data_IF_179325243342
#
_entry.id   IF_179325243342
#
_cell.length_a   1.000
_cell.length_b   1.000
_cell.length_c   1.000
_cell.angle_alpha   90.00
_cell.angle_beta   90.00
_cell.angle_gamma   90.00
#
_symmetry.space_group_name_H-M   'P 1'
#
loop_
_entity.id
_entity.type
_entity.pdbx_description
1 polymer ?
#
# COMPACT_ATOMS: atom_id res chain seq x y z
N UNK A 1 -20.89 28.06 10.31
CA UNK A 1 -20.90 26.85 10.08
C UNK A 1 -19.27 27.15 9.27
N UNK A 2 -18.01 28.25 8.67
CA UNK A 2 -16.84 28.29 8.79
C UNK A 2 -16.00 27.43 9.49
N UNK A 3 -15.86 27.79 10.92
CA UNK A 3 -14.89 27.24 11.89
C UNK A 3 -15.26 25.86 11.81
N UNK A 4 -16.65 25.23 11.81
CA UNK A 4 -16.68 23.68 12.09
C UNK A 4 -16.07 22.66 10.74
N UNK A 5 -16.01 23.53 9.74
CA UNK A 5 -15.38 22.94 8.23
C UNK A 5 -13.73 23.15 8.56
N UNK A 6 -13.50 24.36 8.78
CA UNK A 6 -12.10 24.59 8.88
C UNK A 6 -11.28 23.42 10.27
N UNK A 7 -11.81 23.33 11.34
CA UNK A 7 -11.46 22.04 12.11
C UNK A 7 -11.20 20.38 11.87
N UNK A 8 -12.18 20.50 11.13
CA UNK A 8 -12.75 18.96 10.50
C UNK A 8 -11.76 19.01 9.15
N UNK A 9 -11.40 20.00 8.21
CA UNK A 9 -10.40 19.82 7.41
C UNK A 9 -9.15 19.51 8.24
N UNK A 10 -8.42 20.45 8.89
CA UNK A 10 -6.83 20.12 9.78
C UNK A 10 -6.94 18.77 10.25
N UNK A 11 -7.91 18.15 10.86
CA UNK A 11 -8.06 16.81 11.73
C UNK A 11 -7.93 15.67 10.37
N UNK A 12 -8.51 16.00 9.20
CA UNK A 12 -8.36 15.09 8.29
C UNK A 12 -7.20 15.32 7.92
N UNK A 13 -6.09 16.10 7.66
CA UNK A 13 -4.95 16.31 6.91
C UNK A 13 -3.74 15.98 7.68
N UNK A 14 -4.26 16.00 9.31
CA UNK A 14 -3.50 15.52 10.29
C UNK A 14 -3.48 14.06 10.50
N UNK A 15 -4.70 13.25 10.00
CA UNK A 15 -4.83 12.02 10.02
C UNK A 15 -4.04 11.38 8.61
N UNK A 16 -4.36 12.43 7.65
CA UNK A 16 -3.77 11.32 6.41
C UNK A 16 -1.92 11.81 6.51
N UNK A 17 -1.33 12.81 7.30
CA UNK A 17 0.03 13.07 7.39
C UNK A 17 0.41 12.09 8.47
N UNK A 18 -0.30 11.26 8.83
CA UNK A 18 0.38 10.31 10.14
C UNK A 18 -0.20 9.05 9.58
N UNK A 19 -1.17 9.00 8.72
CA UNK A 19 -0.70 7.46 7.82
C UNK A 19 0.34 7.81 7.10
N UNK A 20 0.70 8.67 6.21
CA UNK A 20 2.19 8.46 5.54
C UNK A 20 3.38 8.15 6.70
N UNK A 21 2.95 8.52 7.73
CA UNK A 21 4.28 8.52 8.72
C UNK A 21 4.44 7.25 8.67
N UNK A 22 3.34 6.47 9.16
CA UNK A 22 2.99 4.89 9.70
C UNK A 22 3.55 4.08 8.56
N UNK A 23 3.37 4.25 7.03
CA UNK A 23 3.64 4.23 6.07
C UNK A 23 4.91 3.94 5.61
N UNK A 24 5.63 5.44 6.20
CA UNK A 24 6.63 4.81 6.04
C UNK A 24 8.01 4.17 7.00
N UNK A 25 7.21 3.93 7.87
CA UNK A 25 7.53 2.77 9.05
C UNK A 25 7.18 1.32 8.82
N UNK A 26 7.03 1.24 7.54
CA UNK A 26 6.90 -0.12 6.80
C UNK A 26 5.22 -1.22 7.43
N UNK A 27 4.31 0.22 7.86
CA UNK A 27 3.02 -0.61 8.38
C UNK A 27 2.08 -0.45 7.36
N UNK A 28 1.44 -1.06 6.68
CA UNK A 28 0.62 -1.41 6.05
C UNK A 28 -1.04 -1.68 6.97
N UNK A 29 -2.29 -1.28 6.69
CA UNK A 29 -3.42 -1.37 6.51
C UNK A 29 -4.21 -1.93 5.93
N UNK A 30 -4.97 -3.12 6.00
CA UNK A 30 -5.72 -4.15 5.28
C UNK A 30 -6.96 -4.17 5.43
N UNK A 31 -7.49 -3.68 4.77
CA UNK A 31 -9.51 -3.63 4.68
C UNK A 31 -10.14 -4.25 3.72
N UNK A 32 -10.88 -5.12 3.91
CA UNK A 32 -11.29 -5.85 2.80
C UNK A 32 -11.02 -5.94 1.24
N UNK A 33 -9.91 -7.08 1.68
CA UNK A 33 -8.98 -7.06 0.52
C UNK A 33 -8.24 -6.76 -0.23
N UNK A 34 -8.07 -5.23 0.17
CA UNK A 34 -7.25 -4.30 0.02
C UNK A 34 -6.60 -3.04 0.68
N UNK A 35 -5.32 -2.54 0.65
CA UNK A 35 -4.95 -1.79 1.30
C UNK A 35 -5.29 -0.76 1.22
N UNK A 36 -5.65 0.67 2.74
CA UNK A 36 -6.44 1.08 2.70
C UNK A 36 -6.35 2.34 2.20
N UNK A 37 -4.98 2.61 1.39
CA UNK A 37 -4.01 3.83 0.79
C UNK A 37 -5.21 4.36 -0.23
N UNK A 38 -6.11 3.58 -1.55
CA UNK A 38 -6.86 4.22 -1.87
C UNK A 38 -8.14 5.60 -1.24
N UNK A 39 -8.94 4.68 0.15
CA UNK A 39 -9.42 5.87 0.52
C UNK A 39 -8.81 6.71 1.38
N UNK A 40 -7.55 6.93 1.66
CA UNK A 40 -7.12 7.70 2.48
C UNK A 40 -6.62 8.80 0.79
N UNK A 41 -6.39 8.10 -0.03
CA UNK A 41 -6.14 9.51 -0.96
C UNK A 41 -7.05 10.12 -1.35
N UNK A 42 -8.04 9.48 -1.40
CA UNK A 42 -9.21 10.19 -1.91
C UNK A 42 -9.51 11.34 -0.33
N UNK A 43 -9.84 11.06 0.67
CA UNK A 43 -9.71 11.89 1.75
C UNK A 43 -8.76 13.10 1.70
N UNK A 44 -7.54 12.59 1.20
CA UNK A 44 -6.49 13.67 1.44
C UNK A 44 -6.86 15.10 -0.31
N UNK A 45 -7.53 14.05 -1.03
CA UNK A 45 -8.06 15.16 -2.56
C UNK A 45 -8.78 16.28 -2.02
N UNK A 46 -10.12 15.77 -1.41
CA UNK A 46 -10.51 16.72 -0.90
C UNK A 46 -10.24 17.65 1.02
N UNK A 47 -9.29 17.09 1.39
CA UNK A 47 -9.34 17.66 2.71
C UNK A 47 -8.08 19.01 2.63
N UNK A 48 -7.32 18.49 1.85
CA UNK A 48 -5.70 19.60 1.38
C UNK A 48 -6.77 20.45 0.88
N UNK A 49 -7.67 20.79 -0.27
CA UNK A 49 -7.64 21.90 -1.02
C UNK A 49 -8.84 22.78 0.08
N UNK A 50 -9.61 21.94 0.89
CA UNK A 50 -10.66 22.87 1.56
C UNK A 50 -9.93 23.76 2.86
N UNK A 51 -8.39 22.78 3.21
CA UNK A 51 -7.64 23.38 4.32
C UNK A 51 -7.43 24.63 3.98
N UNK A 52 -6.47 24.40 2.57
CA UNK A 52 -6.01 25.70 2.21
C UNK A 52 -7.13 26.70 1.77
N UNK A 53 -7.75 26.91 0.87
CA UNK A 53 -8.96 28.01 1.11
C UNK A 53 -9.64 28.16 2.54
N UNK A 54 -9.74 27.76 3.43
CA UNK A 54 -10.27 28.45 4.93
C UNK A 54 -8.51 28.68 5.54
N UNK A 55 -7.53 28.11 5.56
CA UNK A 55 -6.70 28.77 6.07
C UNK A 55 -6.25 30.22 5.53
N UNK A 56 -6.68 30.42 4.25
CA UNK A 56 -5.86 31.77 3.62
C UNK A 56 -7.29 32.70 2.82
N UNK A 57 -8.03 33.07 3.62
CA UNK A 57 -9.01 33.78 3.57
C UNK A 57 -8.83 35.21 2.81
N UNK A 58 -7.77 35.74 2.74
CA UNK A 58 -7.69 36.84 2.24
C UNK A 58 -7.80 36.61 0.70
N UNK A 59 -8.64 37.10 0.42
CA UNK A 59 -9.20 37.06 -1.45
C UNK A 59 -8.06 37.25 -2.29
N UNK A 60 -7.06 37.77 -2.17
CA UNK A 60 -6.24 37.62 -3.27
C UNK A 60 -5.45 36.46 -3.03
N UNK A 61 -6.00 35.03 -3.76
CA UNK A 61 -5.19 33.88 -4.09
C UNK A 61 -4.08 34.54 -4.90
N UNK A 62 -3.28 34.22 -3.89
CA UNK A 62 -1.38 34.49 -4.52
C UNK A 62 -1.30 33.59 -5.58
N UNK A 63 -0.70 34.24 -6.69
CA UNK A 63 -0.11 32.91 -7.79
C UNK A 63 0.15 31.91 -6.87
N UNK A 64 1.05 32.36 -6.13
CA UNK A 64 1.52 30.70 -5.21
C UNK A 64 0.31 30.28 -4.55
N UNK A 65 -0.47 30.59 -4.01
CA UNK A 65 -1.31 29.97 -3.48
C UNK A 65 -1.97 28.44 -4.38
N UNK A 66 -2.36 29.51 -5.82
CA UNK A 66 -3.08 28.60 -5.99
C UNK A 66 -2.19 27.57 -7.37
N UNK A 67 -0.72 28.03 -7.62
CA UNK A 67 0.21 27.42 -7.88
C UNK A 67 0.48 25.66 -6.64
N UNK A 68 0.20 25.78 -5.54
CA UNK A 68 0.57 25.16 -4.42
C UNK A 68 -0.94 23.98 -4.49
N UNK A 69 -1.89 24.80 -4.56
CA UNK A 69 -3.31 23.72 -4.31
C UNK A 69 -3.31 23.56 -5.99
N UNK A 70 -2.55 23.17 -6.92
CA UNK A 70 -2.78 22.88 -8.15
C UNK A 70 -1.95 21.43 -7.64
N UNK A 71 -0.55 21.73 -7.22
CA UNK A 71 0.55 20.53 -7.22
C UNK A 71 -0.21 20.16 -6.80
N UNK A 72 -0.22 20.25 -5.26
CA UNK A 72 -1.36 19.29 -4.41
C UNK A 72 -2.49 18.42 -5.22
N UNK A 73 -3.00 19.09 -5.62
CA UNK A 73 -4.31 18.01 -6.37
C UNK A 73 -3.56 17.52 -7.61
N UNK A 74 -2.43 17.77 -8.30
CA UNK A 74 -1.74 16.62 -9.26
C UNK A 74 -1.21 15.70 -8.46
N UNK A 75 -0.88 15.71 -7.38
CA UNK A 75 0.30 14.86 -6.67
C UNK A 75 -0.38 14.02 -5.98
N UNK A 76 -1.73 14.17 -5.39
CA UNK A 76 -3.07 13.86 -5.35
C UNK A 76 -3.99 12.83 -6.35
N UNK A 77 -3.66 13.19 -7.35
CA UNK A 77 -4.35 12.20 -8.28
C UNK A 77 -3.20 11.32 -8.85
N UNK A 78 -1.72 11.91 -8.98
CA UNK A 78 -1.07 10.55 -9.50
C UNK A 78 -0.79 9.53 -8.66
N UNK A 79 -1.50 9.47 -6.64
CA UNK A 79 -1.09 9.36 -5.68
C UNK A 79 -2.33 8.31 -6.00
N UNK A 80 -3.78 8.45 -6.07
CA UNK A 80 -5.02 7.76 -6.22
C UNK A 80 -4.84 6.91 -7.23
N UNK A 81 -4.15 7.17 -8.33
CA UNK A 81 -3.96 6.49 -9.66
C UNK A 81 -3.46 5.22 -9.12
N UNK A 82 -1.86 5.31 -8.43
CA UNK A 82 -1.01 4.60 -7.80
C UNK A 82 -2.08 3.44 -7.07
N UNK A 83 -2.96 4.13 -5.74
CA UNK A 83 -3.45 3.58 -4.52
C UNK A 83 -4.28 2.78 -5.38
N UNK A 84 -5.09 2.50 -6.24
CA UNK A 84 -5.52 2.10 -7.17
C UNK A 84 -4.74 0.71 -7.89
N UNK A 85 -3.96 1.02 -8.36
CA UNK A 85 -3.30 -0.61 -8.80
C UNK A 85 -2.71 -0.82 -7.87
N UNK A 86 -1.65 -0.63 -6.97
CA UNK A 86 -1.46 -1.20 -5.57
C UNK A 86 -1.87 -2.59 -5.58
N UNK A 87 -3.17 -2.93 -5.54
CA UNK A 87 -4.15 -4.20 -5.10
C UNK A 87 -3.48 -5.04 -5.97
N UNK A 88 -3.15 -4.54 -7.21
CA UNK A 88 -2.16 -5.81 -7.94
C UNK A 88 -1.07 -6.27 -7.76
N UNK A 89 -0.60 -5.77 -6.98
CA UNK A 89 1.29 -6.60 -6.44
C UNK A 89 0.76 -6.79 -4.78
N UNK A 90 -0.06 -6.82 -4.31
CA UNK A 90 -0.20 -7.63 -3.12
C UNK A 90 -1.02 -8.88 -3.39
N UNK A 91 -0.66 -9.73 -2.55
CA UNK A 91 -1.74 -10.46 -2.55
C UNK A 91 -1.61 -10.81 -0.41
N UNK A 92 -2.71 -11.78 -0.34
CA UNK A 92 -2.88 -12.14 1.30
C UNK A 92 -3.06 -13.46 1.17
N UNK A 93 -2.13 -13.98 2.56
CA UNK A 93 -2.05 -15.52 2.71
C UNK A 93 -1.93 -15.71 3.78
N UNK A 94 -3.58 -16.34 4.21
CA UNK A 94 -4.24 -16.64 5.49
C UNK A 94 -3.38 -17.53 6.42
N UNK A 95 -3.78 -17.57 7.73
CA UNK A 95 -3.15 -18.08 8.85
C UNK A 95 -3.06 -19.81 8.41
N UNK A 96 -2.35 -20.61 8.92
CA UNK A 96 -2.62 -22.53 8.98
C UNK A 96 -1.95 -22.89 9.92
N UNK A 97 -1.92 -24.25 10.26
CA UNK A 97 -0.94 -25.01 10.83
C UNK A 97 0.25 -24.52 11.08
N UNK A 98 0.65 -24.52 10.12
CA UNK A 98 2.03 -24.29 9.47
C UNK A 98 2.57 -22.57 9.48
N UNK A 99 1.81 -21.20 9.16
CA UNK A 99 1.88 -20.16 9.26
C UNK A 99 1.20 -19.52 10.27
N UNK A 100 1.32 -19.57 11.52
CA UNK A 100 0.68 -18.97 12.92
C UNK A 100 -0.09 -17.85 12.92
N UNK A 101 0.19 -17.17 11.69
CA UNK A 101 0.15 -15.32 11.27
C UNK A 101 -0.26 -14.83 10.02
N UNK A 102 -1.43 -14.30 9.59
CA UNK A 102 -1.83 -13.93 8.53
C UNK A 102 -0.67 -13.01 7.81
N UNK A 103 -0.59 -12.90 6.41
CA UNK A 103 0.70 -12.30 5.84
C UNK A 103 0.25 -11.29 4.37
N UNK A 104 0.85 -10.12 4.17
CA UNK A 104 0.55 -9.65 3.44
C UNK A 104 1.93 -9.49 2.18
N UNK A 105 1.65 -10.06 1.24
CA UNK A 105 3.03 -9.70 0.23
C UNK A 105 2.81 -8.97 -1.04
N UNK A 106 3.41 -7.96 -0.70
CA UNK A 106 3.75 -7.35 -1.70
C UNK A 106 4.65 -7.22 -2.89
N UNK A 107 4.81 -7.66 -4.10
CA UNK A 107 5.18 -7.14 -4.71
C UNK A 107 5.99 -6.25 -5.75
N UNK A 108 7.40 -5.57 -6.01
CA UNK A 108 7.86 -4.59 -6.24
C UNK A 108 8.23 -4.46 -7.35
N UNK A 109 7.48 -4.50 -9.06
CA UNK A 109 7.81 -4.91 -10.23
C UNK A 109 8.88 -3.30 -10.59
N UNK A 110 10.08 -4.17 -11.16
CA UNK A 110 11.21 -3.17 -11.89
C UNK A 110 10.26 -2.17 -12.64
N UNK A 111 9.59 -2.91 -13.30
CA UNK A 111 8.98 -2.42 -14.57
C UNK A 111 7.45 -2.28 -14.40
N UNK A 112 6.57 -1.92 -15.08
CA UNK A 112 5.22 -2.18 -15.55
C UNK A 112 4.69 -2.85 -16.59
N UNK A 113 5.95 -3.23 -17.51
CA UNK A 113 6.33 -4.48 -18.46
C UNK A 113 5.20 -5.52 -18.57
N UNK A 114 4.31 -5.89 -18.92
CA UNK A 114 4.12 -7.08 -19.23
C UNK A 114 5.19 -8.47 -19.21
N UNK A 115 5.04 -9.64 -18.65
CA UNK A 115 6.09 -10.58 -18.47
C UNK A 115 5.58 -11.65 -19.52
N UNK A 116 6.07 -12.23 -20.27
CA UNK A 116 5.87 -13.64 -20.83
C UNK A 116 6.22 -15.25 -19.94
N UNK A 117 5.46 -15.85 -19.54
CA UNK A 117 5.52 -16.82 -19.00
C UNK A 117 6.80 -17.49 -18.69
N UNK A 118 7.81 -17.83 -19.93
CA UNK A 118 9.05 -18.00 -19.88
C UNK A 118 10.37 -17.25 -18.93
N UNK A 119 10.14 -15.81 -19.37
CA UNK A 119 10.81 -15.06 -18.88
C UNK A 119 11.04 -14.93 -17.05
N UNK A 120 12.11 -15.18 -16.67
CA UNK A 120 12.63 -14.82 -15.48
C UNK A 120 13.13 -13.95 -14.76
N UNK A 121 12.79 -12.85 -14.64
CA UNK A 121 12.96 -11.41 -14.14
C UNK A 121 12.83 -11.38 -12.15
N UNK A 122 14.23 -10.78 -11.59
CA UNK A 122 14.09 -11.14 -10.23
C UNK A 122 13.01 -9.23 -9.92
N UNK A 123 12.37 -9.33 -8.72
CA UNK A 123 12.01 -8.19 -8.30
C UNK A 123 11.93 -8.70 -6.59
N UNK A 124 11.64 -7.90 -6.21
CA UNK A 124 11.80 -7.32 -4.68
C UNK A 124 10.23 -7.80 -4.06
N UNK A 125 9.91 -9.06 -3.40
CA UNK A 125 8.71 -9.04 -2.18
C UNK A 125 8.98 -8.58 -0.81
N UNK A 126 8.32 -8.12 -0.50
CA UNK A 126 7.81 -7.40 1.26
C UNK A 126 6.78 -8.24 1.74
N UNK A 127 7.46 -8.84 2.68
CA UNK A 127 6.55 -9.34 3.72
C UNK A 127 6.20 -8.64 4.65
N UNK A 128 5.07 -8.50 4.80
CA UNK A 128 3.78 -8.31 5.90
C UNK A 128 3.42 -9.06 6.79
N UNK A 129 3.67 -8.92 8.10
CA UNK A 129 3.13 -9.93 8.82
C UNK A 129 2.09 -9.48 9.90
N UNK A 130 0.92 -10.13 10.12
CA UNK A 130 -0.35 -9.69 10.82
C UNK A 130 0.50 -9.46 12.23
N UNK A 131 0.10 -8.14 13.07
CA UNK A 131 -0.21 -8.10 14.02
C UNK A 131 -1.41 -8.06 14.64
N UNK A 132 -2.51 -7.43 14.05
CA UNK A 132 -3.98 -7.01 14.37
C UNK A 132 -4.74 -7.21 12.83
N UNK A 133 -5.85 -8.23 13.14
CA UNK A 133 -7.00 -7.99 11.98
C UNK A 133 -6.46 -7.49 10.79
N UNK A 134 -6.74 -6.38 11.05
CA UNK A 134 -6.48 -4.88 10.01
C UNK A 134 -4.58 -4.07 9.71
N UNK A 135 -3.42 -4.91 10.66
CA UNK A 135 -2.59 -4.14 11.04
C UNK A 135 -1.52 -5.17 10.61
N UNK A 136 -0.25 -4.78 9.40
CA UNK A 136 0.31 -5.71 9.21
C UNK A 136 1.79 -4.58 9.50
N UNK A 137 2.93 -5.92 9.86
CA UNK A 137 4.15 -4.90 9.74
C UNK A 137 5.03 -5.40 9.14
N UNK A 138 6.18 -4.84 8.28
CA UNK A 138 7.64 -5.18 7.07
C UNK A 138 7.96 -5.82 8.31
N UNK A 139 8.10 -7.22 7.64
CA UNK A 139 8.82 -8.33 8.68
C UNK A 139 10.01 -8.33 8.08
N UNK A 140 10.06 -8.53 6.44
CA UNK A 140 11.37 -8.98 5.53
C UNK A 140 10.99 -8.65 3.85
N UNK A 141 12.06 -8.23 3.20
CA UNK A 141 12.37 -8.44 1.94
C UNK A 141 13.38 -8.80 1.14
N UNK A 142 12.67 -9.67 0.39
CA UNK A 142 13.49 -10.62 -0.31
C UNK A 142 13.63 -10.79 -1.85
N UNK A 143 14.38 -11.11 -2.30
CA UNK A 143 14.31 -11.54 -3.95
C UNK A 143 13.91 -12.59 -4.78
N UNK A 144 12.91 -12.68 -5.40
CA UNK A 144 12.34 -13.91 -6.31
C UNK A 144 12.01 -13.45 -7.34
N UNK A 145 11.50 -14.54 -8.59
CA UNK A 145 11.12 -14.41 -9.56
C UNK A 145 9.80 -13.94 -9.89
N UNK A 146 9.56 -12.70 -10.33
CA UNK A 146 8.38 -11.59 -10.38
C UNK A 146 6.98 -12.75 -11.20
N UNK A 147 6.18 -12.55 -10.23
CA UNK A 147 4.66 -13.04 -10.62
C UNK A 147 4.48 -14.46 -9.62
N UNK A 148 4.84 -14.13 -8.53
CA UNK A 148 4.35 -14.99 -7.74
C UNK A 148 2.79 -14.69 -6.58
N UNK A 149 2.53 -12.67 -6.65
CA UNK A 149 1.70 -12.58 -6.47
C UNK A 149 0.60 -12.57 -7.03
N UNK A 150 0.86 -12.65 -8.65
CA UNK A 150 -0.42 -12.98 -9.46
C UNK A 150 -1.00 -14.31 -9.07
N UNK A 151 0.34 -15.27 -8.95
CA UNK A 151 0.23 -16.62 -8.92
C UNK A 151 -0.90 -16.85 -7.83
N UNK A 152 -0.33 -16.41 -6.55
CA UNK A 152 -1.17 -16.92 -5.17
C UNK A 152 -2.72 -16.26 -5.38
N UNK A 153 -2.93 -15.24 -6.02
CA UNK A 153 -4.42 -14.53 -6.54
C UNK A 153 -5.28 -15.98 -7.00
N UNK A 154 -4.28 -15.92 -8.19
CA UNK A 154 -5.54 -17.13 -8.93
C UNK A 154 -4.96 -18.38 -9.00
N UNK A 155 -4.23 -19.29 -8.09
CA UNK A 155 -4.04 -20.60 -7.91
C UNK A 155 -4.02 -20.82 -6.61
N UNK A 156 -4.08 -20.14 -5.38
CA UNK A 156 -3.59 -20.21 -3.94
C UNK A 156 -2.21 -20.41 -3.61
N UNK A 157 -1.53 -20.34 -2.44
CA UNK A 157 -0.88 -20.46 -1.82
C UNK A 157 -0.74 -21.42 -1.17
N UNK A 158 0.20 -22.42 -1.57
CA UNK A 158 0.46 -23.79 -0.70
C UNK A 158 2.00 -23.78 -0.12
N UNK A 159 1.58 -23.50 1.12
CA UNK A 159 2.48 -22.92 1.96
C UNK A 159 3.11 -24.56 2.85
N UNK A 160 4.44 -24.61 2.81
CA UNK A 160 5.22 -25.41 2.87
C UNK A 160 6.32 -25.71 4.10
N UNK A 161 7.04 -26.79 4.51
CA UNK A 161 7.89 -26.20 5.77
C UNK A 161 9.08 -27.30 4.82
N UNK A 162 10.11 -27.12 5.26
CA UNK A 162 11.42 -27.66 5.12
C UNK A 162 11.71 -28.18 6.34
N UNK A 163 12.52 -29.28 6.42
CA UNK A 163 13.03 -30.19 7.11
C UNK A 163 14.21 -29.52 8.29
N UNK A 164 14.49 -28.53 8.15
CA UNK A 164 14.94 -27.10 8.93
C UNK A 164 14.16 -26.31 9.83
N UNK A 165 13.12 -26.36 9.42
CA UNK A 165 11.65 -25.82 10.20
C UNK A 165 11.52 -23.88 9.19
N UNK A 166 12.33 -24.25 8.07
CA UNK A 166 12.01 -22.69 7.38
C UNK A 166 10.47 -22.67 6.50
N UNK A 167 9.68 -21.78 6.81
CA UNK A 167 8.49 -21.77 5.75
C UNK A 167 8.64 -21.27 4.80
N UNK A 168 7.85 -21.78 3.53
CA UNK A 168 8.09 -21.49 2.66
C UNK A 168 7.07 -21.34 1.56
N UNK A 169 6.55 -20.16 0.39
CA UNK A 169 5.24 -20.54 -0.44
C UNK A 169 5.89 -20.83 -2.06
N UNK A 170 5.58 -22.31 -2.56
CA UNK A 170 5.71 -23.00 -3.49
C UNK A 170 5.28 -22.36 -4.56
N UNK A 171 5.98 -21.71 -5.86
CA UNK A 171 4.83 -21.34 -6.90
C UNK A 171 6.03 -22.32 -8.09
N UNK A 172 5.19 -22.14 -9.08
CA UNK A 172 5.45 -22.68 -10.51
C UNK A 172 6.72 -21.46 -10.97
N UNK A 173 6.95 -20.58 -10.21
CA UNK A 173 8.18 -19.29 -10.56
C UNK A 173 9.10 -19.69 -9.75
N UNK A 174 9.14 -19.74 -8.24
CA UNK A 174 10.22 -20.67 -7.54
C UNK A 174 9.53 -20.50 -5.78
N UNK A 175 10.40 -20.28 -5.19
CA UNK A 175 10.05 -20.31 -3.58
C UNK A 175 10.20 -18.77 -3.10
N UNK A 176 9.25 -19.26 -2.34
CA UNK A 176 9.52 -17.58 -1.42
C UNK A 176 9.07 -17.80 -0.21
N UNK A 177 10.34 -17.19 0.69
CA UNK A 177 10.63 -17.59 2.01
C UNK A 177 10.25 -17.00 3.06
N UNK A 178 9.78 -17.39 4.07
CA UNK A 178 9.05 -16.43 5.58
C UNK A 178 10.25 -16.68 6.10
N UNK A 179 10.37 -15.54 7.19
CA UNK A 179 11.45 -15.48 7.78
C UNK A 179 11.33 -15.56 9.59
#
# INVERSE_FOLDING_TARGET
>A
MKNKTYYLSIIFTSLVCLFLFTKALGIIFWINGAPIDKWVAWVGLFAIPIFIYYSFPERSFKKTQQIVTIVIIIVQIIWLKWAINQSKYYAYVNSNNILPSPYIIQETPSSETPISLSQRLLTNYTLYKSIHSYLYVRENVTESDRGIVDWIKHFDSEIKEEGDGRIYIETYKGKLFFK
#
